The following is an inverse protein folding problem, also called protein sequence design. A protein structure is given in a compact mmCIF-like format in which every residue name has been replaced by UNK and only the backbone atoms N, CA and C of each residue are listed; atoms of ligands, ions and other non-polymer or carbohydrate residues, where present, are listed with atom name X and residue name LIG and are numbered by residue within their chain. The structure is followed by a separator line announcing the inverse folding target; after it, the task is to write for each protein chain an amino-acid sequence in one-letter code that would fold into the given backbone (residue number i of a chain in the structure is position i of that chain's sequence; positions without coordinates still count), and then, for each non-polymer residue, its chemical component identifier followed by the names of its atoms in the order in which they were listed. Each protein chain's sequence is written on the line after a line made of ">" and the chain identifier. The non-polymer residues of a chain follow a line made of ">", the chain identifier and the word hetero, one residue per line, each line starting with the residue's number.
data_IF_935543007096
#
_entry.id   IF_935543007096
#
_cell.length_a   1.000
_cell.length_b   1.000
_cell.length_c   1.000
_cell.angle_alpha   90.00
_cell.angle_beta   90.00
_cell.angle_gamma   90.00
#
_symmetry.space_group_name_H-M   'P 1'
#
loop_
_entity.id
_entity.type
_entity.pdbx_description
1 polymer ?
#
# COMPACT_ATOMS: atom_id res chain seq x y z
N UNK A 1 34.08 -33.56 -8.59
CA UNK A 1 32.77 -33.98 -8.50
C UNK A 1 31.81 -33.19 -7.57
N UNK A 2 32.26 -33.60 -6.22
CA UNK A 2 31.61 -32.51 -5.08
C UNK A 2 30.83 -31.22 -5.31
N UNK A 3 31.66 -30.22 -6.48
CA UNK A 3 31.10 -28.53 -6.02
C UNK A 3 29.39 -28.95 -7.01
N UNK A 4 29.51 -29.85 -8.02
CA UNK A 4 27.99 -29.74 -8.68
C UNK A 4 26.94 -30.56 -7.57
N UNK A 5 26.84 -31.29 -6.51
CA UNK A 5 26.60 -31.58 -5.60
C UNK A 5 25.92 -30.62 -4.75
N UNK A 6 26.48 -29.57 -4.36
CA UNK A 6 26.19 -28.23 -3.63
C UNK A 6 25.61 -27.28 -4.73
N UNK A 7 26.00 -27.34 -5.38
CA UNK A 7 25.46 -25.78 -6.98
C UNK A 7 24.44 -26.54 -7.38
N UNK A 8 23.95 -27.44 -7.53
CA UNK A 8 22.56 -27.70 -7.85
C UNK A 8 21.26 -27.75 -7.11
N UNK A 9 21.59 -28.18 -5.60
CA UNK A 9 20.78 -27.56 -4.65
C UNK A 9 20.63 -26.25 -4.56
N UNK A 10 21.81 -25.69 -4.01
CA UNK A 10 21.59 -23.89 -4.17
C UNK A 10 20.78 -22.96 -4.90
N UNK A 11 21.34 -23.72 -6.23
CA UNK A 11 20.39 -23.09 -7.87
C UNK A 11 19.16 -23.06 -7.34
N UNK A 12 18.41 -24.38 -7.14
CA UNK A 12 17.15 -25.12 -6.71
C UNK A 12 16.29 -23.94 -6.11
N UNK A 13 17.33 -24.10 -4.91
CA UNK A 13 16.59 -23.54 -3.68
C UNK A 13 16.51 -21.92 -3.88
N UNK A 14 17.45 -21.09 -4.35
CA UNK A 14 17.80 -19.44 -5.14
C UNK A 14 16.47 -18.99 -5.81
N UNK A 15 16.56 -20.40 -7.21
CA UNK A 15 15.49 -19.88 -7.90
C UNK A 15 14.03 -19.88 -7.62
N UNK A 16 13.77 -21.26 -6.83
CA UNK A 16 12.38 -21.54 -5.69
C UNK A 16 12.23 -20.30 -4.77
N UNK A 17 12.94 -19.65 -4.11
CA UNK A 17 12.82 -18.46 -3.32
C UNK A 17 12.98 -17.08 -4.02
N UNK A 18 13.21 -17.07 -5.48
CA UNK A 18 12.87 -15.73 -6.22
C UNK A 18 11.36 -15.84 -7.10
N UNK A 19 11.16 -17.40 -7.32
CA UNK A 19 9.53 -17.98 -7.72
C UNK A 19 8.61 -17.03 -6.70
N UNK A 20 8.86 -17.75 -5.80
CA UNK A 20 7.93 -17.65 -4.25
C UNK A 20 7.63 -15.94 -3.79
N UNK A 21 9.05 -15.19 -3.70
CA UNK A 21 9.12 -13.58 -3.84
C UNK A 21 7.89 -13.12 -4.74
N UNK A 22 8.27 -13.86 -6.28
CA UNK A 22 7.64 -13.03 -7.33
C UNK A 22 5.91 -13.26 -7.18
N UNK A 23 5.69 -14.52 -6.65
CA UNK A 23 4.29 -14.84 -6.33
C UNK A 23 3.41 -14.02 -5.33
N UNK A 24 4.20 -13.58 -3.90
CA UNK A 24 4.31 -13.04 -3.55
C UNK A 24 4.18 -11.66 -3.71
N UNK A 25 4.74 -11.14 -4.06
CA UNK A 25 4.82 -9.44 -4.65
C UNK A 25 3.71 -9.18 -6.05
N UNK A 26 3.38 -10.47 -6.40
CA UNK A 26 2.16 -10.27 -7.45
C UNK A 26 0.73 -10.60 -6.51
N UNK A 27 0.42 -10.83 -5.35
CA UNK A 27 -0.31 -11.54 -4.67
C UNK A 27 -0.59 -10.76 -3.86
N UNK A 28 0.46 -9.55 -2.85
CA UNK A 28 0.69 -8.81 -2.54
C UNK A 28 -0.84 -7.58 -2.52
N UNK A 29 -1.28 -7.26 -3.86
CA UNK A 29 -2.21 -6.01 -4.18
C UNK A 29 -1.64 -4.93 -3.75
N UNK A 30 -0.34 -4.64 -3.52
CA UNK A 30 0.23 -3.23 -3.44
C UNK A 30 -0.18 -1.96 -3.98
N UNK A 31 -1.14 -2.52 -4.90
CA UNK A 31 -1.79 -1.60 -5.93
C UNK A 31 -3.66 -1.14 -5.66
N UNK A 32 -3.77 -1.65 -4.64
CA UNK A 32 -5.24 -1.54 -4.15
C UNK A 32 -5.11 0.26 -3.47
N UNK A 33 -4.13 0.83 -3.33
CA UNK A 33 -4.09 2.46 -2.98
C UNK A 33 -3.30 3.10 -3.66
N UNK A 34 -2.59 3.22 -4.78
CA UNK A 34 -2.06 3.65 -5.90
C UNK A 34 -3.03 5.08 -6.69
N UNK A 35 -4.07 4.08 -6.84
CA UNK A 35 -5.08 5.08 -7.52
C UNK A 35 -6.13 6.08 -5.87
N UNK A 36 -5.83 5.77 -5.12
CA UNK A 36 -6.34 6.54 -3.34
C UNK A 36 -5.06 8.18 -3.56
N UNK A 37 -4.01 7.40 -3.57
CA UNK A 37 -3.18 8.76 -3.61
C UNK A 37 -3.43 9.62 -5.18
N UNK A 38 -2.81 9.27 -6.16
CA UNK A 38 -3.46 9.87 -7.63
C UNK A 38 -5.05 10.49 -7.66
N UNK A 39 -5.94 10.28 -6.94
CA UNK A 39 -6.92 10.87 -6.90
C UNK A 39 -6.70 12.08 -6.38
N UNK A 40 -6.42 12.06 -5.04
CA UNK A 40 -6.33 13.10 -3.95
C UNK A 40 -5.59 14.20 -4.30
N UNK A 41 -3.98 13.81 -5.62
CA UNK A 41 -3.73 14.94 -6.35
C UNK A 41 -4.80 15.51 -7.69
N UNK A 42 -5.81 15.27 -7.82
CA UNK A 42 -6.63 15.60 -9.14
C UNK A 42 -7.73 16.16 -8.21
N UNK A 43 -7.91 15.67 -7.05
CA UNK A 43 -9.28 16.29 -6.93
C UNK A 43 -8.94 17.80 -6.14
N UNK A 44 -9.61 18.38 -7.17
CA UNK A 44 -9.05 20.31 -6.13
C UNK A 44 -9.59 20.40 -5.37
N UNK A 45 -10.76 19.77 -5.45
CA UNK A 45 -12.07 20.22 -4.66
C UNK A 45 -12.07 20.34 -3.02
N UNK A 46 -10.67 20.30 -2.23
CA UNK A 46 -10.37 20.54 -0.58
C UNK A 46 -9.09 21.72 -0.94
N UNK A 47 -8.42 22.28 -2.54
CA UNK A 47 -7.35 22.51 -1.69
C UNK A 47 -7.24 24.24 -1.65
N UNK A 48 -8.75 24.56 -1.60
CA UNK A 48 -9.10 26.18 -0.80
C UNK A 48 -9.29 25.90 0.68
N UNK A 49 -10.25 24.42 1.48
CA UNK A 49 -10.49 24.48 2.52
C UNK A 49 -10.75 23.25 3.47
N UNK A 50 -9.66 22.45 4.06
CA UNK A 50 -9.68 21.40 5.12
C UNK A 50 -11.18 21.20 5.55
N UNK A 51 -11.27 19.60 5.32
CA UNK A 51 -12.75 19.56 5.49
C UNK A 51 -12.97 19.77 6.75
N UNK A 52 -14.00 20.34 7.27
CA UNK A 52 -14.01 20.88 8.56
C UNK A 52 -14.40 19.43 9.60
N UNK A 53 -13.67 19.44 10.65
CA UNK A 53 -13.31 18.33 11.93
C UNK A 53 -14.56 18.19 12.03
N UNK A 54 -15.21 17.18 12.76
CA UNK A 54 -16.34 17.11 13.42
C UNK A 54 -16.42 17.35 14.68
N UNK A 55 -15.32 18.03 15.09
CA UNK A 55 -14.89 19.03 16.44
C UNK A 55 -16.21 20.10 16.45
N UNK A 56 -16.33 20.78 15.18
CA UNK A 56 -17.65 21.91 15.00
C UNK A 56 -18.72 21.77 15.48
N UNK A 57 -19.00 20.75 14.76
CA UNK A 57 -20.54 20.27 14.75
C UNK A 57 -21.12 20.18 16.53
N UNK A 58 -20.27 20.31 17.95
CA UNK A 58 -21.40 20.11 18.99
C UNK A 58 -20.97 21.54 19.48
N UNK A 59 -20.15 22.53 19.37
CA UNK A 59 -20.15 23.90 19.89
C UNK A 59 -21.21 24.61 19.17
N UNK A 60 -21.69 24.27 17.93
CA UNK A 60 -22.72 25.04 17.43
C UNK A 60 -24.25 24.72 17.58
N UNK A 61 -24.48 23.32 18.37
CA UNK A 61 -25.61 23.27 18.84
C UNK A 61 -25.95 23.73 20.24
N UNK A 62 -24.45 23.60 21.31
CA UNK A 62 -24.82 24.52 22.46
C UNK A 62 -25.21 26.14 22.45
N UNK A 63 -24.63 27.07 21.63
CA UNK A 63 -24.84 28.28 21.27
C UNK A 63 -26.10 28.80 20.83
N UNK A 64 -27.27 27.64 20.84
CA UNK A 64 -27.97 27.99 20.02
C UNK A 64 -29.76 27.75 21.24
N UNK A 65 -29.14 27.77 22.58
CA UNK A 65 -30.61 27.46 23.17
C UNK A 65 -30.43 28.08 23.94
#
# INVERSE_FOLDING_TARGET
>A
MEILGILIPVSLILGGLGLAAFFWAMRTKQFDDPEGDANRILTKDYDDRPKPDAATRETSSVRKS
#
